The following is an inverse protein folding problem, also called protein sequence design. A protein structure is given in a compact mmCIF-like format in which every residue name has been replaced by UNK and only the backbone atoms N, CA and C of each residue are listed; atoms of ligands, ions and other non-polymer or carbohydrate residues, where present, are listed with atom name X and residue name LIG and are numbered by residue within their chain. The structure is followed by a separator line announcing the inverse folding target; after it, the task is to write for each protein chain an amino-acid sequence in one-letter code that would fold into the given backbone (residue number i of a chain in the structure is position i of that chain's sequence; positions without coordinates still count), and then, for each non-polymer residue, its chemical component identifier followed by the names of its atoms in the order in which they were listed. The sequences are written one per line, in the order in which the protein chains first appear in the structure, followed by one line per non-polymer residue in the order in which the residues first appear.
data_IF_735038628753
#
_entry.id   IF_735038628753
#
_cell.length_a   1.000
_cell.length_b   1.000
_cell.length_c   1.000
_cell.angle_alpha   90.00
_cell.angle_beta   90.00
_cell.angle_gamma   90.00
#
_symmetry.space_group_name_H-M   'P 1'
#
loop_
_entity.id
_entity.type
_entity.pdbx_description
1 polymer ?
#
# COMPACT_ATOMS: atom_id res chain seq x y z
N UNK A 1 -10.98 10.45 -15.07
CA UNK A 1 -10.64 8.66 -15.10
C UNK A 1 -9.68 8.79 -13.45
N UNK A 2 -10.57 7.54 -13.21
CA UNK A 2 -9.65 7.37 -11.61
C UNK A 2 -8.14 6.76 -11.95
N UNK A 3 -7.13 7.50 -11.14
CA UNK A 3 -5.99 7.21 -11.35
C UNK A 3 -5.89 6.24 -10.16
N UNK A 4 -4.99 5.38 -10.11
CA UNK A 4 -5.06 3.85 -8.92
C UNK A 4 -3.23 3.47 -9.08
N UNK A 5 -3.05 3.90 -7.78
CA UNK A 5 -1.93 2.87 -7.56
C UNK A 5 -2.59 1.54 -6.36
N UNK A 6 -1.65 0.57 -7.08
CA UNK A 6 -1.91 -1.04 -6.42
C UNK A 6 -0.70 -1.56 -6.03
N UNK A 7 -0.27 -1.69 -4.42
CA UNK A 7 0.73 -1.56 -3.89
C UNK A 7 0.62 -3.42 -3.43
N UNK A 8 1.78 -4.41 -4.29
CA UNK A 8 1.63 -5.24 -3.45
C UNK A 8 2.73 -5.62 -2.63
N UNK A 9 2.74 -5.83 -1.39
CA UNK A 9 3.21 -5.75 0.02
C UNK A 9 3.40 -7.21 0.43
N UNK A 10 4.77 -7.47 0.93
CA UNK A 10 5.41 -8.73 1.17
C UNK A 10 5.56 -8.26 2.77
N UNK A 11 5.19 -9.53 3.52
CA UNK A 11 5.79 -8.95 5.10
C UNK A 11 7.40 -10.06 5.30
N UNK A 12 7.87 -8.82 6.31
CA UNK A 12 8.94 -9.31 7.18
C UNK A 12 8.84 -10.60 7.22
N UNK A 13 9.82 -10.98 7.48
CA UNK A 13 9.32 -12.81 8.54
C UNK A 13 9.36 -12.39 9.95
N UNK A 14 8.60 -12.99 10.53
CA UNK A 14 8.18 -13.15 11.92
C UNK A 14 6.75 -11.65 11.94
N UNK A 15 6.71 -11.05 10.88
CA UNK A 15 5.51 -10.19 11.42
C UNK A 15 3.87 -10.82 10.94
N UNK A 16 3.47 -10.92 11.96
CA UNK A 16 1.88 -11.27 11.70
C UNK A 16 0.80 -10.43 11.48
N UNK A 17 -0.20 -11.30 11.07
CA UNK A 17 -1.21 -10.72 10.36
C UNK A 17 -1.92 -9.54 11.19
N UNK A 18 -2.22 -10.18 12.03
CA UNK A 18 -2.60 -9.00 13.25
C UNK A 18 -2.23 -8.14 13.72
N UNK A 19 -0.75 -8.03 13.37
CA UNK A 19 0.41 -6.65 13.95
C UNK A 19 0.12 -5.53 12.92
N UNK A 20 0.46 -6.32 11.63
CA UNK A 20 0.55 -5.39 10.14
C UNK A 20 -0.89 -4.95 10.25
N UNK A 21 -1.86 -5.55 10.65
CA UNK A 21 -3.56 -4.94 10.14
C UNK A 21 -3.92 -4.03 10.93
N UNK A 22 -3.37 -4.29 12.62
CA UNK A 22 -3.69 -3.30 13.51
C UNK A 22 -2.81 -1.89 13.63
N UNK A 23 -1.62 -2.28 12.47
CA UNK A 23 -0.28 -0.73 12.38
C UNK A 23 -1.53 -0.13 10.98
N UNK A 24 -1.95 -0.95 10.25
CA UNK A 24 -2.72 -0.15 9.20
C UNK A 24 -4.16 0.73 9.69
N UNK A 25 -4.89 -0.40 10.27
CA UNK A 25 -5.76 0.49 11.42
C UNK A 25 -5.53 2.09 11.88
N UNK A 26 -4.82 1.74 12.91
CA UNK A 26 -4.41 3.15 13.80
C UNK A 26 -3.34 3.88 13.05
N UNK A 27 -2.52 3.57 12.10
CA UNK A 27 -1.54 4.35 11.25
C UNK A 27 -2.19 5.07 10.09
N UNK A 28 -1.64 3.83 9.19
CA UNK A 28 -1.71 4.13 7.80
C UNK A 28 -3.03 4.62 7.47
N UNK A 29 -4.23 4.10 7.58
CA UNK A 29 -5.80 4.17 7.27
C UNK A 29 -5.49 5.84 8.06
N UNK A 30 -5.05 5.88 9.08
CA UNK A 30 -5.60 7.54 9.85
C UNK A 30 -4.71 8.61 8.98
N UNK A 31 -3.56 8.64 8.73
CA UNK A 31 -2.52 9.20 8.40
C UNK A 31 -3.19 9.09 6.59
N UNK A 32 -3.42 7.76 5.98
CA UNK A 32 -3.80 8.21 4.66
C UNK A 32 -5.32 9.37 4.51
N UNK A 33 -6.18 9.23 5.50
CA UNK A 33 -7.17 10.12 5.49
C UNK A 33 -7.19 11.10 5.66
N UNK A 34 -5.95 11.83 5.97
CA UNK A 34 -5.61 13.47 6.27
C UNK A 34 -5.08 13.87 4.84
N UNK A 35 -4.12 13.14 3.79
CA UNK A 35 -3.51 13.52 2.92
C UNK A 35 -4.39 13.71 1.73
N UNK A 36 -4.80 15.25 1.11
CA UNK A 36 -5.29 15.67 0.04
C UNK A 36 -5.55 15.11 -1.31
N UNK A 37 -4.09 14.43 -1.48
CA UNK A 37 -4.08 14.16 -3.27
C UNK A 37 -4.84 12.31 -3.03
N UNK A 38 -5.01 11.73 -1.59
CA UNK A 38 -6.05 10.63 -1.51
C UNK A 38 -7.70 10.66 -1.72
N UNK A 39 -7.75 10.44 -2.23
CA UNK A 39 -9.24 10.24 -2.54
C UNK A 39 -9.68 9.04 -2.05
N UNK A 40 -9.45 7.83 -2.02
CA UNK A 40 -8.97 6.58 -1.34
C UNK A 40 -8.03 5.36 -0.86
N UNK A 41 -8.38 5.05 0.18
CA UNK A 41 -7.38 3.69 0.66
C UNK A 41 -7.67 2.77 0.78
N UNK A 42 -7.58 1.56 0.53
CA UNK A 42 -7.95 0.58 0.96
C UNK A 42 -6.80 -0.21 1.09
N UNK A 43 -6.75 -1.30 2.02
CA UNK A 43 -5.84 -2.44 1.95
C UNK A 43 -6.55 -3.93 2.06
N UNK A 44 -6.21 -5.09 1.64
CA UNK A 44 -6.53 -6.15 0.67
C UNK A 44 -6.04 -7.16 1.65
N UNK A 45 -6.65 -7.55 2.69
CA UNK A 45 -5.27 -9.73 2.73
C UNK A 45 -5.45 -9.80 1.82
N UNK A 46 -4.46 -10.51 1.11
CA UNK A 46 -4.65 -11.48 0.27
C UNK A 46 -4.76 -13.08 1.05
N UNK A 47 -5.91 -13.66 0.19
CA UNK A 47 -6.15 -14.89 0.47
C UNK A 47 -5.86 -15.97 -0.51
N UNK A 48 -5.53 -15.88 -1.42
CA UNK A 48 -4.85 -16.92 -2.37
C UNK A 48 -4.01 -15.86 -3.59
N UNK A 49 -3.72 -16.44 -4.10
CA UNK A 49 -2.58 -16.05 -5.68
C UNK A 49 -2.91 -17.29 -6.32
N UNK A 50 -2.66 -16.79 -8.54
CA UNK A 50 -2.58 -17.88 -8.87
C UNK A 50 -1.39 -18.37 -8.81
N UNK A 51 -0.82 -19.13 -9.17
CA UNK A 51 0.73 -19.90 -9.57
C UNK A 51 1.56 -19.50 -9.97
N UNK A 52 1.41 -18.31 -10.34
CA UNK A 52 2.53 -17.84 -11.20
C UNK A 52 3.11 -16.87 -9.90
N UNK A 53 2.28 -16.16 -9.29
CA UNK A 53 2.70 -15.29 -8.11
C UNK A 53 2.89 -15.82 -6.84
N UNK A 54 2.79 -17.06 -7.19
CA UNK A 54 2.56 -17.65 -5.17
C UNK A 54 4.50 -17.89 -4.80
N UNK A 55 5.48 -18.24 -6.14
CA UNK A 55 6.52 -17.90 -5.64
C UNK A 55 7.01 -17.07 -4.60
N UNK A 56 7.00 -15.50 -4.96
CA UNK A 56 7.22 -14.33 -3.88
C UNK A 56 6.34 -14.59 -2.92
N UNK A 57 5.02 -14.80 -2.61
CA UNK A 57 4.28 -14.93 -1.81
C UNK A 57 3.82 -13.75 -1.12
N UNK A 58 3.31 -12.83 -1.45
CA UNK A 58 2.85 -11.51 -1.57
C UNK A 58 1.79 -11.60 -0.68
N UNK A 59 1.54 -10.62 0.69
CA UNK A 59 0.35 -10.98 1.41
C UNK A 59 -0.57 -9.82 1.62
N UNK A 60 -0.32 -8.37 1.43
CA UNK A 60 -1.68 -7.93 1.22
C UNK A 60 -1.23 -6.66 0.04
N UNK A 61 -2.96 -6.47 -0.46
CA UNK A 61 -2.60 -5.71 -1.40
C UNK A 61 -3.63 -4.39 -1.15
N UNK A 62 -3.10 -2.86 -1.37
CA UNK A 62 -3.15 -2.14 -1.59
C UNK A 62 -4.04 -0.82 -2.46
N UNK A 63 -5.08 -0.70 -2.23
CA UNK A 63 -5.80 0.21 -3.41
C UNK A 63 -5.62 1.52 -2.91
N UNK A 64 -4.74 2.23 -3.92
CA UNK A 64 -5.35 3.80 -3.47
C UNK A 64 -5.54 4.86 -4.93
N UNK A 65 -6.60 5.08 -4.71
CA UNK A 65 -7.04 6.11 -5.90
C UNK A 65 -6.46 7.56 -5.22
N UNK A 66 -6.16 8.46 -6.01
CA UNK A 66 -5.19 9.42 -5.93
C UNK A 66 -5.99 10.33 -7.30
N UNK A 67 -5.79 11.89 -6.78
CA UNK A 67 -6.19 13.13 -7.40
C UNK A 67 -5.31 13.55 -8.31
N UNK A 68 -4.15 13.53 -8.42
CA UNK A 68 -3.17 13.41 -9.76
C UNK A 68 -1.75 12.60 -9.15
N UNK A 69 -0.94 11.84 -9.54
CA UNK A 69 0.37 11.07 -9.47
C UNK A 69 1.11 11.80 -9.29
N UNK A 70 1.99 12.84 -9.92
CA UNK A 70 2.51 13.82 -9.14
C UNK A 70 2.26 14.20 -8.28
N UNK A 71 1.00 14.96 -7.91
CA UNK A 71 1.02 15.73 -6.41
C UNK A 71 1.05 14.88 -5.65
N UNK A 72 0.19 13.64 -5.30
CA UNK A 72 0.71 12.36 -4.76
C UNK A 72 2.13 11.98 -4.43
N UNK A 73 2.98 12.12 -5.34
CA UNK A 73 4.11 11.53 -4.54
C UNK A 73 4.64 12.58 -4.31
N UNK A 74 4.92 13.95 -4.39
CA UNK A 74 5.39 14.88 -3.75
C UNK A 74 4.85 14.77 -2.75
N UNK A 75 3.40 15.12 -1.89
CA UNK A 75 2.82 14.98 -0.51
C UNK A 75 3.23 13.79 0.09
N UNK A 76 3.70 12.21 -0.54
CA UNK A 76 4.00 11.33 0.34
C UNK A 76 5.35 11.48 0.56
N UNK A 77 6.19 11.77 0.05
CA UNK A 77 7.95 12.21 -0.02
C UNK A 77 8.11 12.92 0.99
N UNK A 78 6.84 14.11 1.08
CA UNK A 78 6.67 15.36 2.41
C UNK A 78 6.47 15.11 4.01
N UNK A 79 5.14 14.62 3.18
CA UNK A 79 4.02 13.92 4.82
C UNK A 79 4.64 12.59 5.39
N UNK A 80 4.93 12.05 4.12
CA UNK A 80 4.52 10.12 4.73
C UNK A 80 6.03 10.08 4.84
N UNK A 81 7.15 10.71 5.09
CA UNK A 81 8.32 10.12 5.02
C UNK A 81 8.71 8.98 6.24
N UNK A 82 8.66 9.89 7.66
CA UNK A 82 8.37 8.67 8.67
C UNK A 82 7.48 7.76 8.81
N UNK A 83 6.54 7.45 8.03
CA UNK A 83 5.52 6.52 8.40
C UNK A 83 5.97 5.63 7.27
N UNK A 84 6.64 5.59 6.17
CA UNK A 84 7.11 4.86 5.26
C UNK A 84 8.59 4.27 5.39
N UNK A 85 9.28 5.21 6.14
CA UNK A 85 10.47 4.11 7.11
C UNK A 85 10.17 3.36 8.41
N UNK A 86 8.77 3.93 8.79
CA UNK A 86 8.72 2.83 9.92
C UNK A 86 8.30 1.35 9.25
N UNK A 87 7.62 2.03 8.38
CA UNK A 87 6.81 0.82 7.57
C UNK A 87 7.99 -0.24 6.77
N UNK A 88 8.85 0.10 6.33
CA UNK A 88 10.40 -0.97 5.71
C UNK A 88 10.63 -1.31 7.17
N UNK A 89 10.99 -0.71 8.12
CA UNK A 89 11.62 -0.93 9.19
C UNK A 89 11.26 -2.46 9.95
N UNK A 90 9.79 -1.67 9.93
CA UNK A 90 9.27 -3.00 10.88
C UNK A 90 8.23 -3.80 10.27
N UNK A 91 7.87 -3.86 8.97
CA UNK A 91 6.34 -4.73 8.75
C UNK A 91 6.87 -5.29 7.48
N UNK A 92 7.31 -4.18 6.47
CA UNK A 92 7.42 -4.70 4.84
C UNK A 92 8.69 -5.21 4.20
N UNK A 93 8.93 -5.84 3.80
CA UNK A 93 9.82 -6.19 3.24
C UNK A 93 10.31 -5.31 1.54
N UNK A 94 10.80 -4.47 1.60
CA UNK A 94 11.18 -3.52 0.58
C UNK A 94 11.66 -4.55 -0.62
N UNK A 95 12.45 -5.56 -0.60
CA UNK A 95 12.98 -6.54 -1.52
C UNK A 95 12.14 -6.81 -2.34
N UNK A 96 10.83 -7.37 -1.77
CA UNK A 96 9.85 -7.93 -2.71
C UNK A 96 8.51 -7.07 -2.99
N UNK A 97 8.85 -5.71 -1.80
CA UNK A 97 7.14 -4.98 -2.26
C UNK A 97 7.10 -4.06 -3.50
N UNK A 98 6.59 -4.57 -4.73
CA UNK A 98 6.08 -3.60 -5.37
C UNK A 98 5.00 -2.66 -5.74
N UNK A 99 4.91 -2.00 -6.88
CA UNK A 99 3.78 -1.08 -7.34
C UNK A 99 3.24 -1.39 -8.47
N UNK A 100 2.07 -0.94 -9.29
CA UNK A 100 1.53 -0.87 -10.09
C UNK A 100 0.80 0.51 -10.36
N UNK A 101 0.97 1.44 -11.19
CA UNK A 101 0.08 2.66 -11.58
C UNK A 101 -1.02 2.32 -12.64
N UNK A 102 -1.98 2.48 -12.55
CA UNK A 102 -3.00 2.12 -13.09
C UNK A 102 -4.20 3.29 -13.86
N UNK A 103 -4.95 3.53 -14.24
CA UNK A 103 -5.98 4.31 -14.89
C UNK A 103 -7.44 3.50 -15.07
N UNK A 104 -8.56 4.02 -14.32
CA UNK A 104 -9.61 3.08 -14.65
C UNK A 104 -10.09 2.83 -16.44
N UNK A 105 -10.53 1.88 -16.37
CA UNK A 105 -11.09 1.94 -18.11
C UNK A 105 -12.53 1.90 -17.33
N UNK A 106 -13.52 3.11 -18.38
CA UNK A 106 -14.63 3.44 -17.95
C UNK A 106 -15.73 2.17 -18.92
N UNK A 107 -16.57 1.95 -18.38
CA UNK A 107 -17.21 0.81 -19.26
C UNK A 107 -17.71 1.40 -20.92
#
# INVERSE_FOLDING_TARGET
MAIVRYVLAKMKPGVTRPDYERFEREVDYVFSAKLKTIVSYRTHRITEVGERLAPVGWDYIERIEVTDRAAYEKELAVAGKELIEELYAKYVDRAYTTSIWSELVEP
#
